data_IF_547477713459
#
_entry.id   IF_547477713459
#
_cell.length_a   1.000
_cell.length_b   1.000
_cell.length_c   1.000
_cell.angle_alpha   90.00
_cell.angle_beta   90.00
_cell.angle_gamma   90.00
#
_symmetry.space_group_name_H-M   'P 1'
#
loop_
_entity.id
_entity.type
_entity.pdbx_description
1 polymer ?
#
# COMPACT_ATOMS: atom_id res chain seq x y z
N UNK A 1 -3.25 29.30 -18.93
CA UNK A 1 -2.23 27.87 -18.78
C UNK A 1 -1.20 27.64 -18.42
N UNK A 2 -0.95 28.79 -17.56
CA UNK A 2 0.90 28.39 -16.85
C UNK A 2 1.07 29.29 -15.69
N UNK A 3 -0.20 29.39 -14.75
CA UNK A 3 -0.11 30.36 -13.75
C UNK A 3 -0.31 29.74 -12.41
N UNK A 4 -1.11 28.35 -13.13
CA UNK A 4 -1.54 27.59 -12.14
C UNK A 4 -0.75 26.03 -11.31
N UNK A 5 0.83 26.15 -12.68
CA UNK A 5 1.95 24.98 -12.13
C UNK A 5 2.74 25.38 -11.26
N UNK A 6 2.93 27.05 -10.84
CA UNK A 6 3.90 27.21 -9.84
C UNK A 6 2.90 27.26 -8.62
N UNK A 7 2.03 27.28 -8.05
CA UNK A 7 1.88 28.06 -7.05
C UNK A 7 1.58 26.69 -6.10
N UNK A 8 1.76 25.23 -6.80
CA UNK A 8 1.37 24.24 -6.27
C UNK A 8 2.40 23.68 -5.68
N UNK A 9 3.71 24.51 -6.29
CA UNK A 9 5.13 23.65 -5.59
C UNK A 9 5.23 24.44 -4.40
N UNK A 10 5.17 25.36 -4.36
CA UNK A 10 5.61 26.18 -2.89
C UNK A 10 4.71 26.38 -1.77
N UNK A 11 3.66 25.71 -1.59
CA UNK A 11 2.73 25.70 -0.56
C UNK A 11 3.01 23.72 -0.21
N UNK A 12 3.85 22.61 -0.94
CA UNK A 12 3.79 21.58 -0.27
C UNK A 12 4.40 21.26 1.15
N UNK A 13 4.72 22.37 1.42
CA UNK A 13 6.00 22.13 2.76
C UNK A 13 5.26 22.13 4.26
N UNK A 14 4.03 23.02 3.89
CA UNK A 14 3.16 23.79 5.01
C UNK A 14 1.46 23.13 5.41
N UNK A 15 1.14 22.08 4.82
CA UNK A 15 -0.22 21.55 5.18
C UNK A 15 0.13 20.05 5.02
N UNK A 16 1.18 19.38 6.31
CA UNK A 16 0.74 18.37 6.66
C UNK A 16 -0.06 18.84 8.09
N UNK A 17 -1.18 18.10 7.73
CA UNK A 17 -2.42 18.11 9.37
C UNK A 17 -1.01 17.56 10.07
N UNK A 18 -1.54 17.89 11.46
CA UNK A 18 -1.02 17.04 13.18
C UNK A 18 -1.55 15.76 12.19
N UNK A 19 -1.42 14.72 12.01
CA UNK A 19 -1.94 13.18 11.70
C UNK A 19 -1.12 12.57 13.22
N UNK A 20 -2.17 12.84 14.07
CA UNK A 20 -2.25 12.36 15.50
C UNK A 20 -1.81 10.61 15.26
N UNK A 21 -0.67 10.76 16.25
CA UNK A 21 -0.38 9.67 16.86
C UNK A 21 -1.51 7.81 16.93
N UNK A 22 -1.28 7.21 16.16
CA UNK A 22 -1.40 5.83 16.63
C UNK A 22 -0.41 5.20 17.92
N UNK A 23 -1.11 5.90 19.22
CA UNK A 23 -0.58 5.36 19.87
C UNK A 23 -0.85 3.22 19.66
N UNK A 24 -0.15 2.66 19.92
CA UNK A 24 -0.19 0.96 20.12
C UNK A 24 -1.15 0.75 20.83
N UNK A 25 -2.52 0.59 20.54
CA UNK A 25 -3.48 0.58 21.49
C UNK A 25 -4.19 -1.00 20.92
N UNK A 26 -3.88 -2.18 22.09
CA UNK A 26 -4.46 -3.18 22.33
C UNK A 26 -2.94 -4.04 21.55
N UNK A 27 -2.90 -5.08 22.93
CA UNK A 27 -2.32 -6.43 22.63
C UNK A 27 -0.91 -7.09 21.81
N UNK A 28 -0.31 -6.28 21.37
CA UNK A 28 0.49 -6.56 19.87
C UNK A 28 1.83 -6.73 20.41
N UNK A 29 2.09 -7.33 21.63
CA UNK A 29 3.37 -7.63 21.79
C UNK A 29 4.54 -8.62 21.02
N UNK A 30 4.24 -8.14 19.68
CA UNK A 30 4.80 -9.05 18.60
C UNK A 30 4.90 -8.51 17.16
N UNK A 31 4.52 -6.79 16.96
CA UNK A 31 4.40 -6.20 15.96
C UNK A 31 6.25 -5.42 16.05
N UNK A 32 7.23 -5.82 14.79
CA UNK A 32 8.19 -5.17 15.27
C UNK A 32 8.35 -3.36 14.50
N UNK A 33 7.71 -2.77 15.17
CA UNK A 33 7.60 -1.43 14.63
C UNK A 33 8.63 -0.30 14.30
N UNK A 34 8.85 0.54 13.43
CA UNK A 34 10.06 1.87 13.11
C UNK A 34 9.84 2.86 12.95
N UNK A 35 10.14 3.77 13.89
CA UNK A 35 9.65 5.38 13.70
C UNK A 35 10.47 5.87 12.47
N UNK A 36 9.59 6.79 11.84
CA UNK A 36 10.64 8.05 10.93
C UNK A 36 9.51 9.10 11.10
N UNK A 37 10.37 10.42 11.67
CA UNK A 37 9.55 11.47 12.11
C UNK A 37 8.11 11.59 12.66
N UNK A 38 7.98 10.71 13.76
CA UNK A 38 7.32 11.02 14.33
C UNK A 38 5.94 9.70 14.23
N UNK A 39 6.48 9.13 13.12
CA UNK A 39 5.40 8.18 12.62
C UNK A 39 5.81 7.18 12.71
N UNK A 40 5.07 5.84 13.32
CA UNK A 40 5.42 4.22 13.66
C UNK A 40 5.22 3.59 11.77
N UNK A 41 5.93 2.55 11.73
CA UNK A 41 5.48 1.80 11.00
C UNK A 41 5.21 0.14 11.10
N UNK A 42 4.69 -0.76 10.71
CA UNK A 42 4.97 -1.68 10.83
C UNK A 42 5.40 -2.62 9.59
N UNK A 43 7.14 -3.33 10.74
CA UNK A 43 7.77 -3.71 9.36
C UNK A 43 7.87 -5.39 9.22
N UNK A 44 8.88 -5.73 8.55
CA UNK A 44 9.56 -7.10 8.42
C UNK A 44 10.91 -7.34 9.37
N UNK A 45 11.25 -8.13 9.29
CA UNK A 45 12.83 -8.34 10.06
C UNK A 45 13.27 -7.90 8.95
N UNK A 46 13.29 -8.23 7.69
CA UNK A 46 13.75 -7.69 6.29
C UNK A 46 14.52 -6.21 6.29
N UNK A 47 13.79 -5.60 6.94
CA UNK A 47 13.40 -4.04 7.02
C UNK A 47 14.53 -3.51 8.05
N UNK A 48 14.88 -4.12 9.14
CA UNK A 48 15.75 -3.97 10.36
C UNK A 48 17.06 -4.22 9.87
N UNK A 49 17.20 -5.42 8.79
CA UNK A 49 18.06 -5.90 8.06
C UNK A 49 19.00 -4.84 7.33
N UNK A 50 17.86 -4.20 6.72
CA UNK A 50 18.37 -2.99 5.29
C UNK A 50 19.22 -1.86 6.47
N UNK A 51 18.05 -1.82 7.34
CA UNK A 51 18.31 -0.42 8.00
C UNK A 51 19.93 -0.66 8.69
N UNK A 52 20.50 -1.63 9.34
CA UNK A 52 21.37 -1.90 9.41
C UNK A 52 22.79 -1.65 8.09
N UNK A 53 21.95 -2.11 7.57
CA UNK A 53 23.40 -2.07 6.30
C UNK A 53 23.60 -0.76 5.91
N UNK A 54 22.28 0.24 5.57
CA UNK A 54 22.65 1.47 5.27
C UNK A 54 23.08 2.60 6.65
N UNK A 55 22.97 1.53 7.73
CA UNK A 55 24.05 2.52 8.74
C UNK A 55 25.29 1.96 8.85
N UNK A 56 25.61 1.27 8.27
CA UNK A 56 26.76 0.79 8.30
C UNK A 56 27.67 1.24 7.05
N UNK A 57 27.07 1.21 5.97
CA UNK A 57 27.51 1.99 4.66
C UNK A 57 27.61 3.33 4.89
N UNK A 58 26.53 4.01 5.82
CA UNK A 58 27.03 5.24 6.54
C UNK A 58 28.03 5.75 6.76
N UNK A 59 28.37 5.13 7.61
CA UNK A 59 29.81 5.08 8.34
C UNK A 59 31.13 5.27 7.48
N UNK A 60 31.06 4.34 6.50
CA UNK A 60 32.10 4.26 5.34
C UNK A 60 31.91 5.61 4.54
N UNK A 61 31.17 6.41 4.66
CA UNK A 61 30.89 7.53 3.89
C UNK A 61 31.40 9.06 4.87
N UNK A 62 31.44 8.69 5.71
CA UNK A 62 32.14 9.64 7.06
C UNK A 62 33.50 8.87 7.16
N UNK A 63 34.02 7.87 7.09
CA UNK A 63 35.10 7.60 7.08
C UNK A 63 36.26 7.47 6.03
N UNK A 64 35.66 7.29 4.88
CA UNK A 64 36.09 7.52 3.55
C UNK A 64 35.89 8.57 2.53
N UNK A 65 35.67 9.92 3.17
CA UNK A 65 35.19 11.07 1.75
C UNK A 65 35.76 10.72 0.05
N UNK A 66 36.64 9.76 0.37
CA UNK A 66 37.26 9.95 -0.99
C UNK A 66 36.47 9.20 -2.09
N UNK A 67 35.76 8.22 -0.99
CA UNK A 67 34.71 7.31 -2.17
C UNK A 67 33.34 7.18 -1.62
N UNK A 68 33.37 8.45 -0.79
CA UNK A 68 31.84 8.65 -0.46
C UNK A 68 30.62 8.88 -1.35
N UNK A 69 30.97 9.29 -2.23
CA UNK A 69 29.86 9.12 -3.71
C UNK A 69 29.43 7.60 -4.38
N UNK A 70 30.48 7.10 -4.27
CA UNK A 70 30.48 5.56 -4.74
C UNK A 70 29.67 4.92 -3.75
N UNK A 71 29.84 5.10 -2.72
CA UNK A 71 29.01 4.49 -1.34
C UNK A 71 27.86 4.81 -1.14
N UNK A 72 27.32 6.29 -1.35
CA UNK A 72 25.83 6.51 -1.71
C UNK A 72 25.26 6.29 -2.68
N UNK A 73 25.88 6.05 -3.60
CA UNK A 73 25.38 5.00 -4.76
C UNK A 73 25.25 3.67 -4.78
N UNK A 74 25.88 2.74 -3.66
CA UNK A 74 25.85 1.48 -3.71
C UNK A 74 24.23 1.60 -2.58
N UNK A 75 24.28 2.72 -1.39
CA UNK A 75 22.86 2.60 -0.54
C UNK A 75 21.58 2.90 -1.47
N UNK A 76 21.66 3.99 -2.20
CA UNK A 76 20.45 3.97 -3.26
C UNK A 76 20.59 2.53 -4.39
N UNK A 77 21.10 1.70 -4.45
CA UNK A 77 21.28 0.33 -5.31
C UNK A 77 20.85 -0.53 -4.44
N UNK A 78 21.10 -0.96 -2.89
CA UNK A 78 20.50 -1.44 -1.96
C UNK A 78 18.71 -1.01 -1.73
N UNK A 79 18.31 0.14 -1.71
CA UNK A 79 17.21 0.98 -1.69
C UNK A 79 16.58 -0.13 -2.62
N UNK A 80 17.17 0.14 -3.94
CA UNK A 80 16.26 -0.08 -5.25
C UNK A 80 16.55 -1.86 -5.08
N UNK A 81 17.12 -2.07 -4.90
CA UNK A 81 17.55 -4.17 -4.41
C UNK A 81 16.52 -4.35 -3.56
N UNK A 82 15.89 -3.99 -2.76
CA UNK A 82 15.07 -4.18 -1.74
C UNK A 82 13.23 -3.91 -2.37
N UNK A 83 13.26 -2.92 -2.69
CA UNK A 83 12.07 -2.55 -3.70
C UNK A 83 11.65 -3.97 -4.84
N UNK A 84 12.71 -3.86 -5.57
CA UNK A 84 12.77 -5.03 -6.87
C UNK A 84 12.62 -6.36 -6.25
N UNK A 85 13.46 -6.34 -4.79
CA UNK A 85 12.64 -7.75 -4.77
C UNK A 85 11.96 -8.08 -3.59
N UNK A 86 10.95 -7.06 -3.05
CA UNK A 86 9.92 -7.21 -2.83
C UNK A 86 8.46 -7.62 -3.80
N UNK A 87 8.63 -6.77 -4.68
CA UNK A 87 7.90 -6.54 -5.78
C UNK A 87 8.10 -8.33 -6.50
N UNK A 88 9.45 -8.53 -6.88
CA UNK A 88 9.45 -10.03 -7.07
C UNK A 88 9.00 -10.97 -6.55
N UNK A 89 9.40 -11.35 -5.01
CA UNK A 89 9.19 -12.07 -3.85
C UNK A 89 6.91 -12.17 -3.89
N UNK A 90 6.74 -10.34 -3.71
CA UNK A 90 5.02 -10.73 -3.36
C UNK A 90 4.34 -10.79 -4.67
N UNK A 91 4.86 -9.86 -5.18
CA UNK A 91 3.79 -9.38 -6.38
C UNK A 91 3.84 -10.74 -7.82
N UNK A 92 4.92 -10.86 -7.82
CA UNK A 92 5.77 -11.99 -8.71
C UNK A 92 5.25 -13.50 -8.62
N UNK A 93 4.96 -13.06 -6.79
CA UNK A 93 4.89 -14.60 -6.37
C UNK A 93 6.20 -15.53 -5.84
N UNK A 94 6.90 -15.37 -6.16
CA UNK A 94 8.40 -16.14 -6.53
C UNK A 94 8.54 -16.55 -4.98
N UNK A 95 8.26 -16.12 -4.24
CA UNK A 95 8.34 -16.61 -2.32
C UNK A 95 7.53 -17.74 -2.26
N UNK A 96 6.31 -18.27 -2.90
CA UNK A 96 6.07 -19.47 -3.10
C UNK A 96 6.35 -20.80 -3.83
N UNK A 97 7.91 -20.61 -4.44
CA UNK A 97 8.47 -21.17 -5.01
C UNK A 97 9.91 -20.96 -4.08
N UNK A 98 10.74 -20.11 -3.70
CA UNK A 98 12.14 -19.66 -3.07
C UNK A 98 11.73 -19.84 -1.82
N UNK A 99 10.46 -19.56 -1.12
CA UNK A 99 10.58 -19.45 0.26
C UNK A 99 9.42 -20.48 1.21
N UNK A 100 9.02 -21.61 -0.14
CA UNK A 100 8.08 -22.40 0.59
C UNK A 100 6.62 -22.25 0.81
N UNK A 101 6.21 -20.44 0.43
CA UNK A 101 4.63 -20.37 1.23
C UNK A 101 3.89 -21.08 0.34
N UNK A 102 2.63 -21.51 0.61
CA UNK A 102 1.64 -21.81 0.42
C UNK A 102 1.07 -20.76 -0.86
N UNK A 103 0.83 -19.33 -0.10
CA UNK A 103 -0.02 -19.19 -1.16
C UNK A 103 0.34 -17.05 -0.41
N UNK A 104 0.72 -15.92 -1.20
CA UNK A 104 0.76 -14.55 -1.11
C UNK A 104 -0.44 -14.40 -0.43
N UNK A 105 -0.62 -13.93 0.77
CA UNK A 105 -2.10 -13.56 1.61
C UNK A 105 -2.04 -11.85 1.95
N UNK A 106 -3.51 -11.16 1.79
CA UNK A 106 -3.41 -10.05 1.78
C UNK A 106 -2.58 -9.65 3.29
N UNK A 107 -2.23 -10.16 4.35
CA UNK A 107 -0.95 -9.80 5.24
C UNK A 107 0.33 -9.43 4.88
N UNK A 108 0.75 -10.34 3.49
CA UNK A 108 1.90 -10.20 3.26
C UNK A 108 1.92 -8.87 2.34
N UNK A 109 0.90 -8.64 1.70
CA UNK A 109 0.83 -7.17 0.95
C UNK A 109 0.64 -6.30 1.95
N UNK A 110 0.09 -5.87 3.07
CA UNK A 110 -0.17 -5.06 4.00
C UNK A 110 1.14 -4.94 4.93
N UNK A 111 1.81 -6.00 4.88
CA UNK A 111 3.13 -6.00 5.66
C UNK A 111 4.29 -5.08 4.77
N UNK A 112 3.99 -5.77 3.13
CA UNK A 112 4.76 -5.76 2.39
C UNK A 112 4.77 -3.86 2.32
N UNK A 113 3.64 -3.26 1.49
CA UNK A 113 3.53 -1.89 1.74
C UNK A 113 3.98 -0.98 3.20
N UNK A 114 3.64 -1.45 4.09
CA UNK A 114 4.41 -0.65 5.48
C UNK A 114 5.57 -0.76 5.26
N UNK A 115 6.53 -1.81 4.96
CA UNK A 115 8.57 -2.10 4.63
C UNK A 115 8.35 -0.70 3.34
N UNK A 116 7.92 -0.88 2.59
CA UNK A 116 8.58 0.24 1.25
C UNK A 116 7.50 1.48 1.95
N UNK A 117 6.75 1.93 2.59
CA UNK A 117 6.28 2.92 3.30
C UNK A 117 7.61 3.77 4.12
N UNK A 118 8.04 2.56 4.85
CA UNK A 118 9.11 3.21 5.74
C UNK A 118 10.49 3.50 5.15
N UNK A 119 10.41 2.84 4.19
CA UNK A 119 11.95 2.98 2.58
C UNK A 119 11.38 4.43 2.61
N UNK A 120 10.33 4.72 1.75
CA UNK A 120 10.18 5.71 1.33
C UNK A 120 10.19 6.82 2.22
N UNK A 121 9.75 7.26 3.67
CA UNK A 121 9.56 7.73 4.37
C UNK A 121 10.98 8.08 4.81
N UNK A 122 12.25 7.26 4.56
CA UNK A 122 13.73 7.24 5.11
C UNK A 122 14.35 7.96 3.83
N UNK A 123 14.23 8.11 2.84
CA UNK A 123 15.10 8.03 1.57
C UNK A 123 14.95 9.79 1.47
N UNK A 124 14.24 10.43 1.83
CA UNK A 124 14.33 11.74 2.33
C UNK A 124 15.25 12.30 3.28
N UNK A 125 15.54 11.82 4.55
CA UNK A 125 16.08 12.37 5.10
C UNK A 125 17.89 11.60 4.69
N UNK A 126 17.89 10.45 3.99
CA UNK A 126 19.41 10.05 3.48
C UNK A 126 19.82 11.33 2.60
N UNK A 127 18.40 11.52 1.61
CA UNK A 127 18.74 12.32 0.49
C UNK A 127 19.64 13.89 0.93
N UNK A 128 18.80 14.54 2.27
CA UNK A 128 18.98 15.12 2.50
C UNK A 128 20.55 15.36 3.64
N UNK A 129 20.66 14.55 4.34
CA UNK A 129 22.01 14.01 4.69
C UNK A 129 23.29 13.98 3.85
N UNK A 130 23.30 13.15 2.79
CA UNK A 130 24.33 12.77 1.58
C UNK A 130 24.52 14.61 1.35
N UNK A 131 23.11 15.02 0.82
CA UNK A 131 23.49 16.75 0.12
C UNK A 131 24.28 17.40 1.56
N UNK A 132 24.22 17.63 2.56
CA UNK A 132 24.37 18.42 3.22
C UNK A 132 26.32 17.81 3.75
N UNK A 133 26.62 17.05 3.60
CA UNK A 133 27.82 15.97 3.76
C UNK A 133 28.80 16.47 2.53
N UNK A 134 28.54 16.51 1.27
CA UNK A 134 29.12 16.71 0.16
C UNK A 134 29.12 17.65 -0.38
N UNK A 135 30.35 18.31 -1.29
CA UNK A 135 30.60 19.30 -1.89
C UNK A 135 29.35 19.71 -2.41
N UNK A 136 28.60 21.30 -2.81
CA UNK A 136 27.51 21.54 -3.74
C UNK A 136 27.24 20.99 -5.09
N UNK A 137 28.68 20.58 -5.80
CA UNK A 137 28.81 20.12 -7.42
C UNK A 137 28.06 18.79 -7.21
N UNK A 138 27.83 17.74 -6.23
CA UNK A 138 27.43 17.00 -5.80
C UNK A 138 25.88 16.52 -5.70
N UNK A 139 25.25 17.93 -5.15
CA UNK A 139 23.99 17.94 -4.43
C UNK A 139 22.52 17.81 -5.53
N UNK A 140 22.92 18.08 -6.74
CA UNK A 140 21.82 18.26 -7.82
C UNK A 140 22.07 16.38 -8.33
N UNK A 141 23.41 15.69 -8.53
CA UNK A 141 23.32 14.66 -8.66
C UNK A 141 22.30 13.73 -7.53
N UNK A 142 22.62 13.57 -6.48
CA UNK A 142 21.93 12.60 -5.23
C UNK A 142 20.90 13.06 -5.12
N UNK A 143 20.38 14.80 -5.31
CA UNK A 143 18.76 14.73 -5.46
C UNK A 143 17.91 14.08 -6.40
N UNK A 144 18.27 14.29 -7.58
CA UNK A 144 17.76 13.76 -8.48
C UNK A 144 17.91 12.36 -9.04
N UNK A 145 19.06 11.62 -8.21
CA UNK A 145 19.07 9.96 -8.27
C UNK A 145 17.71 9.78 -7.02
N UNK A 146 18.03 10.02 -5.65
CA UNK A 146 16.81 10.04 -5.05
C UNK A 146 15.75 10.04 -5.49
N UNK A 147 15.07 11.07 -5.71
CA UNK A 147 13.92 11.52 -6.38
C UNK A 147 12.75 10.49 -7.26
N UNK A 148 14.47 10.08 -8.53
CA UNK A 148 13.93 8.87 -9.32
C UNK A 148 13.45 7.84 -8.40
N UNK A 149 14.10 7.78 -7.52
CA UNK A 149 13.71 6.39 -6.76
C UNK A 149 12.67 6.44 -5.67
N UNK A 150 12.09 7.52 -5.34
CA UNK A 150 11.31 7.85 -4.32
C UNK A 150 9.77 7.82 -5.41
N UNK A 151 9.90 8.23 -6.63
CA UNK A 151 8.95 8.14 -7.56
C UNK A 151 8.71 6.81 -8.38
N UNK A 152 9.81 5.80 -8.33
CA UNK A 152 9.64 4.30 -8.91
C UNK A 152 8.87 3.61 -7.68
N UNK A 153 9.48 3.70 -6.60
CA UNK A 153 9.04 3.06 -5.38
C UNK A 153 7.94 3.25 -4.77
N UNK A 154 7.02 5.09 -5.45
CA UNK A 154 5.78 5.09 -5.27
C UNK A 154 4.62 4.42 -6.31
N UNK A 155 5.51 4.43 -7.19
CA UNK A 155 4.17 3.94 -8.55
C UNK A 155 4.92 1.63 -8.06
N UNK A 156 5.48 1.50 -7.94
CA UNK A 156 5.53 0.09 -7.74
C UNK A 156 4.68 0.15 -6.49
N UNK A 157 4.51 0.80 -5.07
CA UNK A 157 4.21 0.61 -4.44
C UNK A 157 2.24 0.45 -4.08
N UNK A 158 1.89 1.60 -5.14
CA UNK A 158 0.58 1.53 -5.88
C UNK A 158 0.22 0.25 -6.48
N UNK A 159 0.88 -0.26 -6.82
CA UNK A 159 0.73 -2.04 -7.07
C UNK A 159 0.48 -3.22 -6.61
N UNK A 160 0.65 -2.85 -5.36
CA UNK A 160 0.52 -3.67 -4.19
C UNK A 160 -0.99 -3.01 -3.69
N UNK A 161 -1.40 -2.07 -3.77
CA UNK A 161 -2.51 -1.53 -3.29
C UNK A 161 -3.58 -1.85 -4.60
N UNK A 162 -3.50 -2.12 -5.52
CA UNK A 162 -4.07 -2.50 -6.98
C UNK A 162 -4.55 -3.98 -6.86
N UNK A 163 -3.38 -4.84 -6.26
CA UNK A 163 -3.30 -6.03 -5.96
C UNK A 163 -4.44 -6.35 -5.03
N UNK A 164 -4.57 -5.67 -3.38
CA UNK A 164 -5.38 -5.46 -2.59
C UNK A 164 -7.02 -5.61 -3.22
N UNK A 165 -6.89 -4.31 -3.74
CA UNK A 165 -8.56 -4.14 -4.42
C UNK A 165 -8.55 -5.26 -5.71
N UNK A 166 -8.17 -5.56 -6.28
CA UNK A 166 -8.52 -6.73 -7.14
C UNK A 166 -8.38 -7.72 -6.56
N UNK A 167 -8.14 -8.86 -5.20
CA UNK A 167 -7.93 -9.68 -4.36
C UNK A 167 -9.37 -9.23 -4.06
N UNK A 168 -9.77 -8.37 -3.24
CA UNK A 168 -11.35 -8.04 -3.26
C UNK A 168 -12.96 -7.80 -4.37
N UNK A 169 -12.15 -7.53 -5.14
CA UNK A 169 -13.12 -7.28 -6.38
C UNK A 169 -13.28 -8.83 -6.77
N UNK A 170 -12.36 -9.53 -6.93
CA UNK A 170 -12.59 -11.16 -7.37
C UNK A 170 -13.57 -11.78 -6.67
N UNK A 171 -13.32 -11.86 -5.11
CA UNK A 171 -13.80 -11.89 -4.17
C UNK A 171 -15.67 -11.47 -4.16
N UNK A 172 -15.90 -10.69 -4.51
CA UNK A 172 -17.00 -9.55 -5.00
C UNK A 172 -17.67 -9.97 -5.98
N UNK A 173 -17.35 -10.55 -7.32
CA UNK A 173 -17.63 -10.87 -8.68
C UNK A 173 -18.54 -12.54 -8.27
N UNK A 174 -17.49 -13.39 -7.57
CA UNK A 174 -17.97 -14.68 -7.51
C UNK A 174 -19.67 -14.40 -6.38
N UNK A 175 -19.33 -13.62 -5.56
CA UNK A 175 -20.35 -13.47 -5.07
C UNK A 175 -21.81 -12.65 -5.70
N UNK A 176 -21.24 -11.91 -6.61
CA UNK A 176 -22.46 -11.10 -7.53
C UNK A 176 -22.78 -11.79 -8.99
N UNK A 177 -21.88 -13.14 -8.96
CA UNK A 177 -22.37 -13.85 -10.51
C UNK A 177 -23.55 -15.06 -9.67
N UNK A 178 -23.71 -14.96 -8.88
CA UNK A 178 -24.65 -15.78 -7.77
C UNK A 178 -26.23 -15.07 -7.68
N UNK A 179 -25.42 -13.70 -7.93
CA UNK A 179 -27.15 -12.36 -7.47
C UNK A 179 -27.24 -12.48 -9.17
N UNK A 180 -27.03 -12.48 -10.00
CA UNK A 180 -27.52 -12.33 -11.63
C UNK A 180 -28.58 -13.22 -11.74
N UNK A 181 -29.10 -14.02 -11.14
CA UNK A 181 -30.09 -14.79 -11.39
C UNK A 181 -31.18 -14.52 -10.31
N UNK A 182 -32.56 -13.59 -11.20
CA UNK A 182 -33.25 -12.92 -9.98
C UNK A 182 -34.15 -14.06 -9.20
N UNK A 183 -34.05 -15.46 -9.51
CA UNK A 183 -35.02 -15.93 -8.37
C UNK A 183 -34.26 -16.36 -7.47
N UNK A 184 -32.66 -17.12 -7.72
CA UNK A 184 -31.85 -16.70 -6.51
C UNK A 184 -31.63 -15.33 -5.72
N UNK A 185 -31.49 -14.35 -6.39
CA UNK A 185 -31.73 -13.18 -5.42
C UNK A 185 -32.94 -13.07 -4.39
N UNK A 186 -34.25 -13.01 -5.12
CA UNK A 186 -35.53 -13.34 -4.29
C UNK A 186 -35.25 -13.97 -3.38
N UNK A 187 -35.08 -15.15 -3.55
CA UNK A 187 -34.82 -16.25 -2.44
C UNK A 187 -33.80 -16.12 -1.39
N UNK A 188 -32.24 -15.55 -1.75
CA UNK A 188 -31.30 -15.28 -0.96
C UNK A 188 -30.60 -14.16 -1.05
N UNK A 189 -30.83 -12.77 -1.35
CA UNK A 189 -30.70 -11.74 -1.61
C UNK A 189 -29.97 -11.45 0.16
N UNK A 190 -30.46 -11.43 0.75
CA UNK A 190 -30.29 -10.67 2.25
C UNK A 190 -28.57 -11.64 2.36
N UNK A 191 -29.14 -13.07 1.96
CA UNK A 191 -27.58 -14.11 2.65
C UNK A 191 -26.57 -13.35 1.70
N UNK A 192 -26.40 -13.06 0.42
CA UNK A 192 -25.44 -12.61 -0.39
C UNK A 192 -24.80 -11.43 -0.01
N UNK A 193 -25.91 -10.36 0.21
CA UNK A 193 -25.44 -9.07 1.20
C UNK A 193 -24.64 -9.61 2.55
N UNK A 194 -25.37 -10.44 3.26
CA UNK A 194 -24.59 -10.92 4.43
C UNK A 194 -23.02 -11.29 4.36
N UNK A 195 -22.67 -12.42 3.43
CA UNK A 195 -21.62 -13.00 2.87
C UNK A 195 -20.83 -11.69 2.59
N UNK A 196 -21.12 -10.56 1.78
CA UNK A 196 -20.33 -9.47 1.13
C UNK A 196 -19.99 -8.96 2.16
N UNK A 197 -20.63 -8.44 2.85
CA UNK A 197 -20.20 -7.79 4.59
C UNK A 197 -19.01 -8.50 5.20
N UNK A 198 -19.43 -9.73 5.48
CA UNK A 198 -18.57 -10.77 6.26
C UNK A 198 -16.82 -10.41 5.44
N UNK A 199 -16.59 -10.25 4.27
CA UNK A 199 -15.69 -10.80 3.91
C UNK A 199 -15.00 -9.13 3.45
N UNK A 200 -15.68 -8.33 3.53
CA UNK A 200 -15.22 -6.89 3.58
C UNK A 200 -14.85 -6.74 5.26
N UNK A 201 -15.46 -6.83 6.32
CA UNK A 201 -15.28 -7.35 7.62
C UNK A 201 -13.95 -8.23 7.59
N UNK A 202 -13.67 -9.13 7.18
CA UNK A 202 -12.37 -10.03 7.14
C UNK A 202 -11.24 -9.52 6.50
N UNK A 203 -11.23 -8.24 5.88
CA UNK A 203 -10.43 -7.92 5.44
C UNK A 203 -10.08 -6.53 6.09
N UNK A 204 -10.97 -6.15 6.53
CA UNK A 204 -10.71 -4.73 7.23
C UNK A 204 -9.84 -5.15 8.52
N UNK A 205 -10.11 -6.88 9.29
CA UNK A 205 -9.44 -7.23 10.78
C UNK A 205 -7.98 -7.46 10.12
N UNK A 206 -7.47 -7.63 8.78
CA UNK A 206 -6.53 -8.06 8.37
C UNK A 206 -6.06 -6.29 8.28
N UNK A 207 -6.24 -5.91 7.21
CA UNK A 207 -5.84 -4.35 7.32
C UNK A 207 -5.42 -3.47 8.67
N UNK A 208 -6.62 -3.03 9.00
CA UNK A 208 -6.33 -2.39 9.97
C UNK A 208 -5.33 -2.34 10.93
N UNK A 209 -4.59 -3.25 11.87
CA UNK A 209 -3.08 -3.12 11.74
C UNK A 209 -1.92 -2.26 11.39
N UNK A 210 -2.18 -2.66 9.79
CA UNK A 210 -1.18 -2.15 8.86
C UNK A 210 -1.64 -0.76 8.34
N UNK A 211 -3.00 -0.10 7.99
CA UNK A 211 -3.43 0.83 7.45
C UNK A 211 -3.90 2.10 8.33
N UNK A 212 -3.74 3.24 8.04
CA UNK A 212 -4.57 4.71 8.92
C UNK A 212 -5.16 4.45 8.29
N UNK A 213 -6.44 5.56 9.12
CA UNK A 213 -8.07 5.52 8.50
C UNK A 213 -7.97 6.17 7.36
N UNK A 214 -7.07 6.83 5.92
CA UNK A 214 -7.31 7.34 4.90
C UNK A 214 -6.94 6.36 4.30
N UNK A 215 -5.57 5.53 4.23
CA UNK A 215 -5.54 4.61 3.55
C UNK A 215 -6.29 3.56 3.39
N UNK A 216 -6.92 3.34 4.54
CA UNK A 216 -8.14 2.02 4.91
C UNK A 216 -9.18 2.86 3.89
N UNK A 217 -9.32 3.94 3.88
CA UNK A 217 -11.17 4.52 3.39
C UNK A 217 -10.87 4.23 1.76
N UNK A 218 -9.41 4.71 1.08
CA UNK A 218 -9.16 4.77 0.30
C UNK A 218 -9.81 3.44 -0.73
N UNK A 219 -8.69 2.44 -0.09
CA UNK A 219 -8.86 0.96 -0.75
C UNK A 219 -10.24 0.24 -1.15
N UNK A 220 -11.29 0.64 0.81
CA UNK A 220 -12.44 -0.13 0.71
C UNK A 220 -13.63 1.09 -0.45
N UNK A 221 -13.13 2.36 -0.33
CA UNK A 221 -14.15 3.53 -1.44
C UNK A 221 -13.97 2.94 -2.82
N UNK A 222 -12.92 2.75 -3.35
CA UNK A 222 -12.85 1.45 -4.51
C UNK A 222 -13.45 0.73 -4.73
N UNK A 223 -13.12 -0.04 -3.77
CA UNK A 223 -13.86 -1.49 -3.47
C UNK A 223 -15.73 -0.88 -3.57
N UNK A 224 -16.31 -0.76 -2.68
CA UNK A 224 -17.63 -0.56 -2.46
C UNK A 224 -18.02 -0.06 -3.82
N UNK A 225 -17.20 1.14 -3.92
CA UNK A 225 -17.81 1.73 -5.73
C UNK A 225 -18.24 1.13 -6.95
N UNK A 226 -16.94 -0.24 -6.94
CA UNK A 226 -16.98 -0.85 -7.85
C UNK A 226 -18.30 -1.68 -7.64
N UNK A 227 -18.43 -2.07 -6.45
CA UNK A 227 -19.65 -3.25 -5.73
C UNK A 227 -21.00 -2.54 -6.12
N UNK A 228 -21.13 -1.16 -6.04
CA UNK A 228 -22.35 -0.30 -6.03
C UNK A 228 -22.74 -0.83 -7.68
N UNK A 229 -21.73 -0.09 -8.45
CA UNK A 229 -21.95 -0.66 -9.82
C UNK A 229 -22.02 -1.78 -10.73
N UNK A 230 -22.09 -3.23 -10.19
CA UNK A 230 -22.13 -4.36 -10.39
C UNK A 230 -23.67 -4.80 -9.45
N UNK A 231 -23.76 -4.15 -8.61
CA UNK A 231 -25.37 -4.14 -7.97
C UNK A 231 -26.42 -3.54 -8.72
N UNK A 232 -25.78 -2.35 -9.29
CA UNK A 232 -27.02 -1.42 -10.16
C UNK A 232 -27.21 -2.49 -11.75
N UNK A 233 -26.10 -2.85 -11.76
CA UNK A 233 -25.87 -3.11 -13.24
C UNK A 233 -26.96 -4.88 -13.02
N UNK A 234 -26.67 -6.01 -11.98
CA UNK A 234 -28.17 -6.96 -11.57
C UNK A 234 -29.45 -6.14 -11.59
N UNK A 235 -29.62 -4.89 -10.44
CA UNK A 235 -31.36 -5.17 -10.39
C UNK A 235 -31.54 -4.01 -11.82
N UNK A 236 -30.95 -3.59 -12.59
CA UNK A 236 -31.45 -3.15 -13.65
C UNK A 236 -31.76 -3.85 -14.95
N UNK A 237 -31.56 -5.01 -14.60
CA UNK A 237 -31.68 -6.37 -15.25
C UNK A 237 -32.72 -7.47 -14.66
N UNK A 238 -33.48 -6.87 -13.61
CA UNK A 238 -34.13 -7.54 -13.08
C UNK A 238 -35.80 -7.33 -13.27
N UNK A 239 -36.67 -7.75 -13.80
CA UNK A 239 -38.47 -7.41 -13.85
C UNK A 239 -38.76 -6.41 -12.35
N UNK A 240 -38.91 -5.75 -12.61
CA UNK A 240 -39.70 -4.38 -12.14
C UNK A 240 -41.21 -5.77 -11.04
N UNK A 241 -41.36 -5.67 -9.74
CA UNK A 241 -41.70 -6.15 -8.79
C UNK A 241 -43.36 -6.37 -9.10
N UNK A 242 -43.83 -5.87 -9.85
CA UNK A 242 -45.13 -5.59 -10.29
C UNK A 242 -45.82 -6.98 -10.97
N UNK A 243 -45.41 -8.16 -11.63
CA UNK A 243 -45.39 -9.04 -12.53
C UNK A 243 -45.49 -10.05 -11.58
N UNK A 244 -44.38 -10.19 -10.70
CA UNK A 244 -43.89 -11.48 -10.51
C UNK A 244 -44.32 -11.78 -8.79
N UNK A 245 -44.26 -10.18 -7.69
CA UNK A 245 -45.20 -10.55 -6.83
C UNK A 245 -46.88 -10.41 -6.87
N UNK A 246 -47.36 -10.33 -7.73
CA UNK A 246 -49.24 -10.51 -7.85
C UNK A 246 -49.22 -11.98 -8.27
N UNK A 247 -48.45 -12.50 -9.14
CA UNK A 247 -48.51 -14.33 -9.01
C UNK A 247 -48.51 -15.06 -7.83
N UNK A 248 -47.32 -14.53 -6.66
CA UNK A 248 -47.20 -15.42 -5.51
C UNK A 248 -48.72 -14.97 -4.41
N UNK A 249 -49.04 -14.17 -4.95
CA UNK A 249 -50.13 -13.49 -3.57
C UNK A 249 -51.46 -13.68 -3.95
N UNK A 250 -51.52 -14.79 -5.10
CA UNK A 250 -52.95 -14.59 -5.53
C UNK A 250 -53.41 -16.41 -4.83
#
# INVERSE_FOLDING_TARGET
DARWNHELDLHAEELMPSEQFIQPQGDTTKANLLCVANRGYPVGTSVFLLVQLLTDYDKWVFTFPFIAVDVIQRIQDLLKMYDTQASRLVLGAAAIETAGLKTITTHHLALTIQCLSFVRALAPFLRARYVSLLPPRHATFITTMFDKFLKDLTQHRNEFYRKIINIMKERLNTTAELAVNPAKWLEQGSGHIRILIAEIGKLWKVLKPYFHLEQTQSIFGETVQHYNIHLKKAFEGMPLAEEAWMEKVG
#
